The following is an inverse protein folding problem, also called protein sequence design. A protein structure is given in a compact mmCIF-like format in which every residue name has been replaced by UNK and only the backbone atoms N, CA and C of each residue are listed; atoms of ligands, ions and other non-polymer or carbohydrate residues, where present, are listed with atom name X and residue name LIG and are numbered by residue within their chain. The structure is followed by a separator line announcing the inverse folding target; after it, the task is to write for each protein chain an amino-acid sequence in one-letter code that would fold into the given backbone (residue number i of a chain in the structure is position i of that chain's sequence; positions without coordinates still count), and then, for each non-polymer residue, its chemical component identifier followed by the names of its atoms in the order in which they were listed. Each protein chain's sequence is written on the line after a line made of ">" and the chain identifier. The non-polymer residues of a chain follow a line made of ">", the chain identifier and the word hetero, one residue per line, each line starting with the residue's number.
data_IF_933035529268
#
_entry.id   IF_933035529268
#
_cell.length_a   1.000
_cell.length_b   1.000
_cell.length_c   1.000
_cell.angle_alpha   90.00
_cell.angle_beta   90.00
_cell.angle_gamma   90.00
#
_symmetry.space_group_name_H-M   'P 1'
#
loop_
_entity.id
_entity.type
_entity.pdbx_description
1 polymer ?
#
# COMPACT_ATOMS: atom_id res chain seq x y z
N UNK A 1 -32.08 -25.98 -3.42
CA UNK A 1 -31.84 -24.92 -2.04
C UNK A 1 -31.24 -23.56 -3.45
N UNK A 2 -31.91 -22.37 -3.16
CA UNK A 2 -31.36 -20.94 -3.22
C UNK A 2 -29.83 -20.87 -2.47
N UNK A 3 -28.48 -20.32 -3.47
CA UNK A 3 -27.55 -19.99 -3.03
C UNK A 3 -27.27 -19.47 -1.56
N UNK A 4 -26.72 -19.55 -0.83
CA UNK A 4 -25.92 -18.61 0.56
C UNK A 4 -25.94 -17.30 0.12
N UNK A 5 -26.16 -16.30 0.75
CA UNK A 5 -26.03 -14.64 0.55
C UNK A 5 -25.17 -14.49 1.36
N UNK A 6 -24.52 -15.65 2.13
CA UNK A 6 -23.15 -15.18 2.55
C UNK A 6 -21.58 -15.36 2.00
N UNK A 7 -21.58 -15.55 1.01
CA UNK A 7 -20.27 -15.25 0.06
C UNK A 7 -19.85 -14.29 -0.73
N UNK A 8 -20.89 -13.35 -0.55
CA UNK A 8 -21.37 -11.70 -1.38
C UNK A 8 -19.91 -10.85 -0.56
N UNK A 9 -18.47 -10.76 -1.30
CA UNK A 9 -17.82 -9.98 -0.11
C UNK A 9 -18.56 -8.77 -0.10
N UNK A 10 -18.52 -8.23 1.15
CA UNK A 10 -19.35 -6.55 1.40
C UNK A 10 -18.08 -6.11 1.79
N UNK A 11 -18.82 -5.09 1.74
CA UNK A 11 -17.48 -3.79 1.83
C UNK A 11 -16.74 -3.64 2.98
N UNK A 12 -17.14 -4.36 4.19
CA UNK A 12 -16.65 -4.57 5.41
C UNK A 12 -15.63 -5.30 5.34
N UNK A 13 -15.54 -6.36 4.57
CA UNK A 13 -14.44 -7.26 4.19
C UNK A 13 -13.51 -6.72 3.13
N UNK A 14 -13.59 -5.87 2.05
CA UNK A 14 -12.58 -5.18 1.46
C UNK A 14 -12.01 -4.27 2.69
N UNK A 15 -12.69 -3.54 3.48
CA UNK A 15 -11.76 -2.76 4.43
C UNK A 15 -10.37 -3.24 5.12
N UNK A 16 -11.45 -4.58 5.72
CA UNK A 16 -10.38 -5.49 6.35
C UNK A 16 -8.94 -5.44 6.02
N UNK A 17 -9.53 -6.43 4.18
CA UNK A 17 -8.31 -6.81 3.94
C UNK A 17 -7.69 -5.43 3.80
N UNK A 18 -7.61 -4.75 3.13
CA UNK A 18 -6.82 -3.34 2.77
C UNK A 18 -6.25 -2.77 3.79
N UNK A 19 -6.77 -2.68 5.11
CA UNK A 19 -5.81 -2.84 6.55
C UNK A 19 -4.66 -3.79 6.98
N UNK A 20 -5.12 -5.11 6.86
CA UNK A 20 -4.01 -6.34 7.21
C UNK A 20 -3.41 -5.72 6.09
N UNK A 21 -3.16 -5.35 4.71
CA UNK A 21 -2.15 -5.54 3.87
C UNK A 21 -1.42 -4.38 3.84
N UNK A 22 -1.86 -2.78 4.42
CA UNK A 22 -1.26 -1.79 4.97
C UNK A 22 -0.72 -1.74 6.10
N UNK A 23 -1.06 -2.72 6.81
CA UNK A 23 -0.19 -2.95 8.58
C UNK A 23 0.92 -4.00 8.30
N UNK A 24 0.66 -5.15 6.95
CA UNK A 24 1.88 -5.61 6.57
C UNK A 24 3.11 -5.18 6.21
N UNK A 25 2.79 -4.18 5.12
CA UNK A 25 3.88 -3.47 4.06
C UNK A 25 4.30 -2.38 5.20
N UNK A 26 3.80 -1.83 5.95
CA UNK A 26 4.44 -0.53 6.67
C UNK A 26 5.53 -1.83 7.81
N UNK A 27 4.81 -2.99 8.77
CA UNK A 27 5.41 -3.61 9.47
C UNK A 27 6.90 -4.06 9.27
N UNK A 28 6.78 -4.90 7.65
CA UNK A 28 8.07 -5.60 6.87
C UNK A 28 8.74 -4.48 6.44
N UNK A 29 8.48 -3.00 5.75
CA UNK A 29 9.55 -2.38 5.63
C UNK A 29 10.25 -1.44 6.60
N UNK A 30 9.11 -1.07 7.49
CA UNK A 30 10.15 -0.34 8.60
C UNK A 30 10.63 -1.43 9.46
N UNK A 31 10.93 -2.93 9.63
CA UNK A 31 11.87 -3.69 9.79
C UNK A 31 13.13 -3.73 9.39
N UNK A 32 12.67 -3.83 8.22
CA UNK A 32 13.61 -4.13 6.64
C UNK A 32 14.74 -2.77 7.53
N UNK A 33 14.44 -1.65 7.21
CA UNK A 33 14.92 -0.50 7.62
C UNK A 33 15.43 -0.37 8.85
N UNK A 34 15.32 -0.57 9.54
CA UNK A 34 15.75 -0.82 11.14
C UNK A 34 16.81 -2.08 10.84
N UNK A 35 16.75 -3.17 10.24
CA UNK A 35 17.94 -4.05 9.81
C UNK A 35 18.82 -3.68 8.68
N UNK A 36 19.13 -2.62 8.51
CA UNK A 36 19.65 -2.01 7.60
C UNK A 36 19.74 -2.19 6.00
N UNK A 37 18.86 -3.16 6.12
CA UNK A 37 18.70 -3.46 4.67
C UNK A 37 17.38 -2.72 3.93
N UNK A 38 18.15 -1.73 3.13
CA UNK A 38 17.01 -0.96 2.28
C UNK A 38 17.03 -1.09 1.32
N UNK A 39 17.64 -1.72 0.94
CA UNK A 39 17.78 -2.91 -0.74
C UNK A 39 16.23 -2.86 -0.88
N UNK A 40 16.03 -4.08 -0.14
CA UNK A 40 14.76 -4.98 -0.06
C UNK A 40 13.99 -4.16 0.57
N UNK A 41 13.99 -2.93 1.20
CA UNK A 41 13.00 -2.15 1.71
C UNK A 41 12.25 -1.36 0.94
N UNK A 42 13.12 -1.05 -0.07
CA UNK A 42 13.16 -0.40 -1.65
C UNK A 42 12.06 -1.75 -2.35
N UNK A 43 12.48 -2.25 -2.53
CA UNK A 43 12.26 -3.10 -3.58
C UNK A 43 10.53 -3.75 -3.16
N UNK A 44 10.12 -3.83 -1.67
CA UNK A 44 9.37 -3.74 -1.17
C UNK A 44 7.87 -2.81 -0.98
N UNK A 45 8.32 -1.61 -1.38
CA UNK A 45 7.61 -0.42 -1.19
C UNK A 45 7.19 -0.18 -2.70
N UNK A 46 8.87 -0.38 -3.68
CA UNK A 46 8.18 -0.31 -4.66
C UNK A 46 6.89 -1.22 -5.76
N UNK A 47 7.26 -2.49 -5.32
CA UNK A 47 6.10 -3.31 -5.66
C UNK A 47 4.51 -3.07 -5.57
N UNK A 48 4.44 -2.44 -3.95
CA UNK A 48 3.13 -2.02 -3.53
C UNK A 48 2.99 -0.97 -4.55
N UNK A 49 3.58 0.04 -4.50
CA UNK A 49 3.50 1.39 -5.46
C UNK A 49 3.04 1.01 -7.15
N UNK A 50 3.43 -0.22 -7.46
CA UNK A 50 3.26 -0.48 -9.23
C UNK A 50 1.78 -0.82 -9.02
N UNK A 51 1.20 -1.60 -8.36
CA UNK A 51 0.29 -1.90 -7.87
C UNK A 51 -1.00 -1.18 -7.75
N UNK A 52 -1.05 0.00 -7.21
CA UNK A 52 -1.36 0.71 -6.73
C UNK A 52 -1.98 2.06 -8.20
N UNK A 53 -0.74 2.31 -8.98
CA UNK A 53 -0.69 2.84 -10.14
C UNK A 53 -1.37 1.89 -10.92
N UNK A 54 -1.13 0.19 -11.49
CA UNK A 54 -1.68 -0.28 -11.93
C UNK A 54 -3.80 0.31 -11.94
N UNK A 55 -4.02 0.29 -10.48
CA UNK A 55 -5.24 0.51 -10.74
C UNK A 55 -5.97 1.83 -10.61
N UNK A 56 -4.87 3.02 -10.46
CA UNK A 56 -5.85 4.19 -10.49
C UNK A 56 -5.51 4.58 -12.01
N UNK A 57 -4.63 3.80 -13.29
CA UNK A 57 -4.77 3.84 -14.39
C UNK A 57 -5.64 3.13 -14.91
N UNK A 58 -6.51 2.09 -14.55
CA UNK A 58 -7.91 1.31 -14.29
C UNK A 58 -8.72 2.22 -13.79
N UNK A 59 -8.60 2.89 -13.25
CA UNK A 59 -10.20 4.19 -12.82
C UNK A 59 -10.56 3.97 -12.09
N UNK A 60 -9.54 3.41 -11.27
CA UNK A 60 -9.74 3.33 -9.65
C UNK A 60 -9.20 4.30 -8.83
N UNK A 61 -10.65 4.95 -8.21
CA UNK A 61 -9.81 6.37 -7.19
C UNK A 61 -10.56 6.02 -6.23
N UNK A 62 -10.33 5.70 -5.23
CA UNK A 62 -11.11 5.52 -3.59
C UNK A 62 -10.01 6.13 -2.36
N UNK A 63 -10.33 5.67 -1.13
CA UNK A 63 -9.84 6.06 -0.24
C UNK A 63 -8.48 5.12 -0.21
N UNK A 64 -8.60 4.01 -0.24
CA UNK A 64 -7.87 3.05 -0.27
C UNK A 64 -6.72 3.26 -1.31
N UNK A 65 -6.25 3.59 -2.29
CA UNK A 65 -5.37 3.83 -3.08
C UNK A 65 -4.78 4.82 -2.43
N UNK A 66 -5.82 6.09 -1.98
CA UNK A 66 -5.04 7.31 -1.16
C UNK A 66 -4.11 6.76 0.17
N UNK A 67 -4.65 5.87 0.93
CA UNK A 67 -3.46 5.11 1.92
C UNK A 67 -2.64 4.23 1.86
N UNK A 68 -2.56 3.67 0.73
CA UNK A 68 -1.38 2.74 0.43
C UNK A 68 -0.05 4.05 -0.10
N UNK A 69 -1.13 5.00 -1.11
CA UNK A 69 0.05 6.35 -1.64
C UNK A 69 0.79 6.91 -0.13
N UNK A 70 0.12 7.36 0.45
CA UNK A 70 0.27 7.69 1.79
C UNK A 70 1.75 6.73 2.77
N UNK A 71 1.21 6.09 3.32
CA UNK A 71 2.41 5.14 3.82
C UNK A 71 3.32 4.63 2.75
N UNK A 72 3.24 4.73 1.52
CA UNK A 72 4.60 4.39 0.74
C UNK A 72 5.50 5.57 0.93
N UNK A 73 5.20 6.71 0.70
CA UNK A 73 5.69 8.11 1.05
C UNK A 73 6.34 8.00 2.58
N UNK A 74 5.42 7.26 3.47
CA UNK A 74 6.12 7.87 5.00
C UNK A 74 7.06 6.73 5.12
N UNK A 75 7.11 5.88 4.35
CA UNK A 75 8.41 4.60 4.12
C UNK A 75 9.56 5.60 3.29
N UNK A 76 9.37 5.86 2.30
CA UNK A 76 10.56 6.71 1.51
C UNK A 76 11.13 7.65 2.26
N UNK A 77 9.66 8.20 3.01
CA UNK A 77 10.51 9.55 4.11
C UNK A 77 11.88 8.51 5.00
N UNK A 78 11.39 7.33 5.55
CA UNK A 78 12.27 6.65 6.48
C UNK A 78 13.37 6.59 6.02
N UNK A 79 13.23 6.20 4.70
CA UNK A 79 14.80 5.46 3.94
C UNK A 79 15.80 7.16 3.55
N UNK A 80 14.94 8.06 4.22
CA UNK A 80 15.96 9.60 3.54
C UNK A 80 15.47 9.90 2.34
N UNK A 81 14.73 9.26 1.18
CA UNK A 81 14.29 9.18 0.07
C UNK A 81 13.59 10.63 -0.60
N UNK A 82 13.70 11.85 0.25
CA UNK A 82 13.01 13.19 0.32
C UNK A 82 12.28 13.27 -1.40
N UNK A 83 13.38 13.80 -1.94
CA UNK A 83 12.76 14.07 -3.65
C UNK A 83 11.87 12.93 -4.44
N UNK A 84 12.05 11.86 -4.32
CA UNK A 84 10.92 10.51 -4.87
C UNK A 84 9.72 10.70 -3.61
N UNK A 85 9.49 11.28 -2.69
CA UNK A 85 8.29 11.02 -1.66
C UNK A 85 7.73 12.48 -2.38
N UNK A 86 8.30 13.78 -2.79
CA UNK A 86 7.51 14.94 -3.33
C UNK A 86 6.83 14.32 -4.31
N UNK A 87 7.47 13.50 -5.39
CA UNK A 87 6.82 13.11 -6.72
C UNK A 87 5.40 12.31 -6.36
N UNK A 88 5.29 11.71 -4.63
CA UNK A 88 4.39 10.64 -4.60
C UNK A 88 3.18 11.76 -4.22
N UNK A 89 3.76 12.96 -3.18
CA UNK A 89 2.93 13.37 -2.45
C UNK A 89 2.00 14.43 -3.10
N UNK A 90 2.36 15.35 -4.68
CA UNK A 90 1.98 15.83 -5.61
C UNK A 90 1.29 15.86 -6.53
N UNK A 91 0.80 14.71 -6.84
CA UNK A 91 0.24 13.95 -8.34
C UNK A 91 -1.32 14.43 -8.48
#
# INVERSE_FOLDING_TARGET
>A
DPKSIGDIPGPANEVTELQEQLQELYGQALKLIDEGDEETARELIEANYEVVVDQLESGYKNMEQVAMLDISAQLRLSLGEFEETKHLLYQ
#
